data_IF_784430545170
#
_entry.id   IF_784430545170
#
_cell.length_a   1.000
_cell.length_b   1.000
_cell.length_c   1.000
_cell.angle_alpha   90.00
_cell.angle_beta   90.00
_cell.angle_gamma   90.00
#
_symmetry.space_group_name_H-M   'P 1'
#
loop_
_entity.id
_entity.type
_entity.pdbx_description
1 polymer ?
#
# COMPACT_ATOMS: atom_id res chain seq x y z
N UNK A 1 11.00 -11.25 26.69
CA UNK A 1 10.58 -10.43 25.58
C UNK A 1 10.09 -8.87 26.58
N UNK A 2 10.64 -7.89 26.30
CA UNK A 2 9.83 -6.66 26.88
C UNK A 2 8.33 -6.50 26.48
N UNK A 3 7.38 -6.09 27.36
CA UNK A 3 5.88 -5.82 26.17
C UNK A 3 5.84 -4.22 25.47
N UNK A 4 6.85 -3.64 25.04
CA UNK A 4 7.26 -3.08 23.91
C UNK A 4 7.61 -4.18 22.51
N UNK A 5 7.94 -4.76 22.37
CA UNK A 5 8.28 -5.84 21.09
C UNK A 5 7.45 -6.62 20.44
N UNK A 6 6.11 -6.19 20.88
CA UNK A 6 5.14 -6.71 20.66
C UNK A 6 3.99 -6.39 19.33
N UNK A 7 4.07 -5.22 18.92
CA UNK A 7 3.80 -4.23 18.42
C UNK A 7 4.03 -3.68 16.97
N UNK A 8 3.95 -3.73 15.74
CA UNK A 8 4.56 -2.97 14.47
C UNK A 8 3.46 -1.86 14.37
N UNK A 9 3.90 -0.66 14.06
CA UNK A 9 3.12 0.49 13.83
C UNK A 9 3.67 0.95 12.20
N UNK A 10 2.65 1.00 11.45
CA UNK A 10 2.93 1.55 10.18
C UNK A 10 1.95 2.79 10.21
N UNK A 11 2.72 3.67 9.29
CA UNK A 11 2.21 5.30 9.30
C UNK A 11 1.97 5.14 7.68
N UNK A 12 1.13 5.56 7.26
CA UNK A 12 0.78 6.28 5.76
C UNK A 12 0.48 7.57 5.97
N UNK A 13 0.91 8.18 4.93
CA UNK A 13 -0.20 9.73 3.63
C UNK A 13 -1.74 8.99 3.64
N UNK A 14 -2.52 9.02 3.59
CA UNK A 14 -3.64 8.22 3.25
C UNK A 14 -4.01 9.14 2.20
N UNK A 15 -3.86 8.54 0.44
CA UNK A 15 -4.28 8.85 -0.46
C UNK A 15 -4.82 9.73 -1.22
N UNK A 16 -5.73 11.26 -0.51
CA UNK A 16 -5.76 11.74 -1.10
C UNK A 16 -5.08 13.11 -1.41
N UNK A 17 -4.39 13.59 -0.30
CA UNK A 17 -3.68 14.69 0.02
C UNK A 17 -2.21 14.38 0.44
N UNK A 18 -1.08 14.03 -0.60
CA UNK A 18 0.03 14.87 0.24
C UNK A 18 0.71 15.64 0.38
N UNK A 19 1.84 16.15 1.19
CA UNK A 19 1.92 17.41 1.58
C UNK A 19 2.43 18.32 0.53
N UNK A 20 2.76 18.05 -0.45
CA UNK A 20 3.06 18.35 -2.09
C UNK A 20 2.05 19.00 -2.92
N UNK A 21 0.22 18.06 -2.16
CA UNK A 21 -0.43 18.27 -3.29
C UNK A 21 -1.10 19.88 -2.71
N UNK A 22 -2.22 20.24 -3.47
CA UNK A 22 -3.05 21.59 -2.86
C UNK A 22 -3.79 21.68 -1.72
N UNK A 23 -4.29 22.75 -1.38
CA UNK A 23 -5.00 22.66 0.15
C UNK A 23 -4.05 22.77 1.47
N UNK A 24 -4.89 23.26 2.49
CA UNK A 24 -4.03 23.24 3.72
C UNK A 24 -3.68 22.03 4.98
N UNK A 25 -4.07 21.26 4.26
CA UNK A 25 -4.15 20.32 5.00
C UNK A 25 -3.84 18.47 4.02
N UNK A 26 -3.40 17.68 5.00
CA UNK A 26 -2.93 16.16 4.31
C UNK A 26 -3.80 14.94 5.80
N UNK A 27 -4.19 14.23 5.45
CA UNK A 27 -4.26 12.89 6.34
C UNK A 27 -2.87 11.78 6.67
N UNK A 28 -2.70 11.57 7.64
CA UNK A 28 -1.72 10.81 8.51
C UNK A 28 -2.94 9.36 8.93
N UNK A 29 -2.95 8.53 8.20
CA UNK A 29 -3.28 7.30 8.95
C UNK A 29 -2.13 6.21 9.25
N UNK A 30 -2.53 5.73 10.21
CA UNK A 30 -1.46 4.98 11.18
C UNK A 30 -2.36 3.74 11.42
N UNK A 31 -1.92 2.14 11.34
CA UNK A 31 -1.88 1.10 12.08
C UNK A 31 -1.47 0.20 12.87
N UNK A 32 -1.94 0.34 14.01
CA UNK A 32 -1.10 -0.74 14.69
C UNK A 32 -1.60 -1.92 15.28
N UNK A 33 -0.81 -2.60 14.75
CA UNK A 33 -0.99 -4.81 14.75
C UNK A 33 -0.11 -5.49 15.35
N UNK A 34 -0.01 -6.65 16.18
CA UNK A 34 0.72 -7.55 17.07
C UNK A 34 1.64 -8.05 16.09
N UNK A 35 2.40 -8.25 16.73
CA UNK A 35 3.63 -8.54 15.66
C UNK A 35 3.24 -9.98 15.06
N UNK A 36 2.42 -11.21 15.56
CA UNK A 36 2.39 -12.30 15.08
C UNK A 36 1.22 -12.19 14.06
N UNK A 37 0.10 -11.19 14.18
CA UNK A 37 -0.48 -10.62 13.08
C UNK A 37 0.19 -9.87 11.60
N UNK A 38 1.26 -9.45 12.02
CA UNK A 38 2.31 -8.91 11.21
C UNK A 38 2.77 -10.40 10.32
N UNK A 39 3.28 -10.69 11.04
CA UNK A 39 4.06 -12.03 10.51
C UNK A 39 3.37 -12.98 9.83
N UNK A 40 2.10 -13.25 10.17
CA UNK A 40 0.87 -13.91 9.35
C UNK A 40 0.35 -13.14 7.98
N UNK A 41 0.39 -12.02 8.04
CA UNK A 41 -0.05 -10.92 7.11
C UNK A 41 1.11 -10.66 5.83
N UNK A 42 2.34 -10.58 6.72
CA UNK A 42 3.60 -10.64 5.45
C UNK A 42 3.80 -12.05 5.11
N UNK A 43 3.48 -13.23 5.85
CA UNK A 43 3.47 -14.32 4.76
C UNK A 43 2.51 -14.96 3.93
N UNK A 44 1.39 -14.03 4.38
CA UNK A 44 0.26 -14.41 3.25
C UNK A 44 0.69 -13.53 1.77
N UNK A 45 1.10 -12.37 2.11
CA UNK A 45 1.73 -11.09 0.95
C UNK A 45 2.94 -12.29 0.04
N UNK A 46 3.74 -12.64 0.67
CA UNK A 46 4.75 -13.38 0.08
C UNK A 46 4.08 -14.38 -0.91
N UNK A 47 3.20 -15.24 -0.15
CA UNK A 47 2.69 -16.50 -0.89
C UNK A 47 1.60 -16.03 -2.47
N UNK A 48 1.03 -14.51 -2.12
CA UNK A 48 0.68 -13.95 -3.00
C UNK A 48 1.82 -13.63 -4.13
N UNK A 49 2.45 -12.77 -3.95
CA UNK A 49 3.85 -12.80 -5.10
C UNK A 49 4.50 -13.52 -5.76
N UNK A 50 4.80 -15.02 -4.53
CA UNK A 50 5.37 -16.26 -5.34
C UNK A 50 4.06 -17.05 -6.60
N UNK A 51 2.62 -16.85 -5.95
CA UNK A 51 1.79 -17.23 -7.10
C UNK A 51 1.98 -16.17 -8.39
N UNK A 52 1.72 -15.00 -8.08
CA UNK A 52 1.63 -14.11 -9.17
C UNK A 52 3.08 -14.06 -9.92
N UNK A 53 3.69 -15.05 -9.78
CA UNK A 53 5.36 -14.46 -10.41
C UNK A 53 5.99 -13.45 -10.16
N UNK A 54 5.86 -12.61 -9.19
CA UNK A 54 6.50 -11.71 -8.67
C UNK A 54 7.18 -11.31 -7.83
N UNK A 55 8.62 -10.85 -7.70
CA UNK A 55 9.98 -10.88 -6.71
C UNK A 55 9.51 -10.64 -5.38
N UNK A 56 9.83 -11.41 -4.32
CA UNK A 56 9.58 -10.85 -3.18
C UNK A 56 10.08 -9.67 -2.60
N UNK A 57 11.07 -9.51 -2.90
CA UNK A 57 12.28 -7.99 -2.84
C UNK A 57 11.21 -6.83 -3.38
N UNK A 58 10.30 -7.01 -4.46
CA UNK A 58 9.28 -5.94 -5.40
C UNK A 58 8.48 -5.43 -4.45
N UNK A 59 8.45 -3.74 -4.19
CA UNK A 59 7.44 -3.20 -3.81
C UNK A 59 5.99 -3.68 -5.15
N UNK A 60 5.39 -3.74 -4.42
CA UNK A 60 3.73 -4.07 -5.24
C UNK A 60 2.82 -2.78 -5.09
N UNK A 61 1.78 -2.13 -5.52
CA UNK A 61 0.66 -1.53 -5.03
C UNK A 61 0.01 -2.84 -5.37
N UNK A 62 -1.26 -2.48 -4.12
CA UNK A 62 -2.29 -3.69 -4.16
C UNK A 62 -3.14 -3.38 -5.04
N UNK A 63 -2.81 -2.23 -6.30
CA UNK A 63 -3.86 -2.42 -7.14
C UNK A 63 -2.74 -3.40 -8.52
N UNK A 64 -1.21 -3.84 -8.33
CA UNK A 64 -0.56 -4.46 -9.03
C UNK A 64 -1.08 -5.95 -9.46
N UNK A 65 -1.33 -6.75 -7.90
CA UNK A 65 -1.72 -7.23 -7.37
C UNK A 65 -3.15 -8.32 -8.41
N UNK A 66 -3.83 -6.98 -8.80
CA UNK A 66 -5.24 -7.65 -9.79
C UNK A 66 -5.37 -7.39 -10.87
N UNK A 67 -4.18 -6.43 -11.67
CA UNK A 67 -4.08 -5.65 -12.78
C UNK A 67 -3.93 -7.25 -13.63
N UNK A 68 -2.94 -7.63 -13.58
CA UNK A 68 -2.51 -9.12 -14.28
C UNK A 68 -3.51 -9.65 -14.48
N UNK A 69 -5.00 -9.61 -14.04
CA UNK A 69 -6.08 -10.66 -14.06
C UNK A 69 -7.24 -9.97 -14.88
N UNK A 70 -6.48 -8.58 -15.66
CA UNK A 70 -7.42 -8.74 -16.91
C UNK A 70 -6.55 -9.32 -18.15
N UNK A 71 -6.58 -10.55 -18.51
CA UNK A 71 -6.78 -11.08 -19.39
C UNK A 71 -7.30 -10.57 -20.18
N UNK A 72 -5.72 -10.25 -21.32
CA UNK A 72 -5.91 -9.63 -23.16
C UNK A 72 -6.38 -11.40 -23.51
N UNK A 73 -7.78 -11.29 -23.72
CA UNK A 73 -8.39 -12.63 -24.51
C UNK A 73 -8.27 -12.19 -25.74
N UNK A 74 -6.94 -12.77 -26.27
CA UNK A 74 -6.80 -12.43 -27.95
C UNK A 74 -8.12 -13.05 -28.79
N UNK A 75 -9.09 -12.44 -29.54
CA UNK A 75 -9.95 -13.23 -30.30
C UNK A 75 -9.44 -13.59 -31.71
N UNK A 76 -9.95 -14.87 -32.15
CA UNK A 76 -9.22 -15.22 -33.39
C UNK A 76 -9.18 -14.03 -34.58
N UNK A 77 -9.86 -12.71 -34.29
CA UNK A 77 -10.18 -11.80 -35.39
C UNK A 77 -9.25 -10.56 -34.89
N UNK A 78 -8.31 -10.56 -33.70
CA UNK A 78 -7.07 -9.55 -33.07
C UNK A 78 -7.72 -8.29 -32.82
N UNK A 79 -9.39 -8.68 -32.46
CA UNK A 79 -9.64 -7.41 -31.54
C UNK A 79 -9.66 -7.83 -30.15
N UNK A 80 -8.92 -7.00 -29.46
CA UNK A 80 -8.68 -6.81 -27.97
C UNK A 80 -9.71 -6.67 -27.41
N UNK A 81 -10.21 -7.87 -26.76
CA UNK A 81 -11.78 -7.17 -25.53
C UNK A 81 -11.17 -7.11 -24.11
N UNK A 82 -11.27 -6.25 -23.56
CA UNK A 82 -10.75 -6.15 -22.64
C UNK A 82 -12.30 -7.34 -21.35
N UNK A 83 -10.83 -8.16 -21.09
CA UNK A 83 -12.16 -8.99 -20.00
C UNK A 83 -12.46 -8.53 -18.44
N UNK A 84 -13.65 -8.68 -18.17
CA UNK A 84 -13.92 -8.31 -16.98
C UNK A 84 -12.71 -8.70 -15.74
N UNK A 85 -12.56 -8.25 -14.89
CA UNK A 85 -11.73 -8.76 -13.54
C UNK A 85 -12.50 -9.50 -13.21
N UNK A 86 -11.60 -10.96 -13.20
CA UNK A 86 -12.10 -12.18 -12.61
C UNK A 86 -12.76 -12.04 -11.27
N UNK A 87 -13.76 -11.54 -10.70
CA UNK A 87 -13.88 -11.20 -9.62
C UNK A 87 -13.94 -11.82 -8.63
N UNK A 88 -13.54 -13.43 -8.49
CA UNK A 88 -13.74 -14.50 -7.47
C UNK A 88 -12.28 -14.73 -7.13
N UNK A 89 -11.40 -13.67 -7.27
CA UNK A 89 -9.89 -13.74 -6.88
C UNK A 89 -10.09 -12.41 -6.09
N UNK A 90 -10.10 -11.31 -6.44
CA UNK A 90 -10.28 -10.32 -5.34
C UNK A 90 -11.13 -10.68 -4.14
N UNK A 91 -12.38 -11.12 -3.99
CA UNK A 91 -13.40 -11.88 -3.32
C UNK A 91 -12.48 -13.05 -2.51
N UNK A 92 -11.99 -13.80 -2.90
CA UNK A 92 -11.09 -14.82 -2.00
C UNK A 92 -9.97 -14.42 -1.47
N UNK A 93 -9.19 -12.89 -2.39
CA UNK A 93 -8.50 -12.01 -1.58
C UNK A 93 -8.51 -11.46 -0.24
N UNK A 94 -9.76 -10.54 0.03
CA UNK A 94 -10.63 -10.09 1.03
C UNK A 94 -11.16 -11.17 1.97
N UNK A 95 -11.91 -12.52 1.51
CA UNK A 95 -12.08 -13.26 2.05
C UNK A 95 -11.30 -13.72 3.09
N UNK A 96 -9.80 -13.99 2.52
CA UNK A 96 -8.84 -14.61 3.06
C UNK A 96 -7.86 -13.68 4.36
N UNK A 97 -7.70 -12.31 3.50
CA UNK A 97 -7.29 -11.01 4.64
C UNK A 97 -8.02 -10.84 5.98
N UNK A 98 -9.51 -11.19 5.37
CA UNK A 98 -10.34 -11.05 7.17
C UNK A 98 -10.25 -12.02 7.50
N UNK A 99 -10.55 -13.24 7.39
CA UNK A 99 -10.33 -14.49 7.98
C UNK A 99 -9.01 -14.11 9.26
N UNK A 100 -7.67 -13.72 8.21
CA UNK A 100 -6.37 -13.20 9.05
C UNK A 100 -6.54 -12.41 10.68
N UNK A 101 -7.53 -11.05 9.98
CA UNK A 101 -7.83 -9.96 10.50
C UNK A 101 -8.62 -10.00 12.01
N UNK A 102 -9.77 -11.14 11.26
CA UNK A 102 -10.72 -11.31 12.43
C UNK A 102 -10.83 -11.59 13.59
N UNK A 103 -10.93 -11.07 14.85
CA UNK A 103 -10.66 -11.03 15.99
C UNK A 103 -9.21 -10.54 16.54
N UNK A 104 -8.53 -10.18 15.15
CA UNK A 104 -7.13 -9.59 15.92
C UNK A 104 -7.51 -8.44 16.02
N UNK A 105 -6.34 -7.72 17.75
CA UNK A 105 -6.12 -6.54 18.17
C UNK A 105 -5.48 -5.42 17.49
N UNK A 106 -6.32 -4.72 16.04
CA UNK A 106 -5.93 -3.90 15.11
C UNK A 106 -5.90 -2.42 16.10
N UNK A 107 -5.36 -1.62 16.59
CA UNK A 107 -5.64 0.08 16.38
C UNK A 107 -5.39 0.79 15.05
N UNK A 108 -6.43 1.53 14.48
CA UNK A 108 -5.97 2.57 13.59
C UNK A 108 -6.37 4.12 14.54
N UNK A 109 -5.25 4.50 13.53
CA UNK A 109 -5.71 5.88 13.90
C UNK A 109 -5.09 6.90 12.84
N UNK A 110 -5.88 8.11 12.31
CA UNK A 110 -6.32 8.32 11.34
C UNK A 110 -6.18 10.19 12.01
N UNK A 111 -4.87 10.85 11.62
CA UNK A 111 -4.97 12.29 11.86
C UNK A 111 -5.16 13.34 10.86
N UNK A 112 -5.52 14.37 10.89
CA UNK A 112 -5.49 15.55 10.11
C UNK A 112 -4.36 16.59 10.65
N UNK A 113 -3.44 16.64 9.69
CA UNK A 113 -2.62 17.43 10.04
C UNK A 113 -2.66 18.75 9.29
N UNK A 114 -2.13 19.71 9.47
CA UNK A 114 -1.95 21.02 8.71
C UNK A 114 -0.87 21.44 8.21
N UNK A 115 -0.66 21.85 7.04
CA UNK A 115 0.21 21.71 6.38
C UNK A 115 0.92 22.88 6.79
N UNK A 116 0.58 23.85 7.03
CA UNK A 116 1.30 25.53 6.96
C UNK A 116 2.84 25.47 7.26
N UNK A 117 2.62 24.46 8.87
CA UNK A 117 4.38 24.31 9.58
C UNK A 117 5.71 23.34 9.24
N UNK A 118 4.92 22.88 8.01
CA UNK A 118 5.56 21.90 7.06
C UNK A 118 6.12 22.54 6.21
N UNK A 119 5.54 23.21 5.54
CA UNK A 119 5.21 24.05 4.15
C UNK A 119 6.60 25.07 4.66
N UNK A 120 6.44 25.76 5.67
CA UNK A 120 7.85 26.59 6.12
C UNK A 120 8.85 25.74 5.99
N UNK A 121 8.94 24.63 6.53
CA UNK A 121 10.69 23.65 6.99
C UNK A 121 10.79 23.51 5.34
N UNK A 122 10.02 22.96 4.55
CA UNK A 122 10.40 22.54 3.23
C UNK A 122 11.25 23.44 2.20
N UNK A 123 10.28 24.65 2.24
CA UNK A 123 10.94 26.14 1.93
C UNK A 123 13.08 26.20 2.58
N UNK A 124 13.00 26.21 3.60
CA UNK A 124 14.47 26.17 4.36
C UNK A 124 15.48 24.78 3.73
N UNK A 125 14.89 23.82 2.95
CA UNK A 125 15.89 22.69 2.41
C UNK A 125 16.90 23.62 1.33
N UNK A 126 17.86 23.73 0.88
CA UNK A 126 18.39 24.10 -0.22
C UNK A 126 18.17 22.80 -1.17
N UNK A 127 17.51 23.16 -1.92
CA UNK A 127 17.31 22.70 -3.17
C UNK A 127 18.80 22.23 -3.79
N UNK A 128 19.84 21.16 -3.91
CA UNK A 128 20.84 20.63 -3.96
C UNK A 128 20.84 21.27 -5.53
N UNK A 129 21.45 22.11 -5.86
CA UNK A 129 21.96 22.49 -7.36
C UNK A 129 22.42 20.99 -8.60
N UNK A 130 21.37 20.77 -9.22
CA UNK A 130 22.40 20.11 -10.35
C UNK A 130 23.52 20.64 -10.34
N UNK A 131 24.75 19.45 -10.04
CA UNK A 131 25.86 19.74 -11.12
C UNK A 131 25.61 19.81 -12.98
N UNK A 132 26.50 20.67 -13.23
CA UNK A 132 26.18 20.65 -14.37
C UNK A 132 27.01 20.10 -14.61
N UNK A 133 26.56 18.70 -15.48
CA UNK A 133 27.35 18.00 -16.33
C UNK A 133 28.21 18.18 -17.09
N UNK A 134 29.74 18.35 -16.98
CA UNK A 134 30.83 18.59 -17.89
C UNK A 134 30.94 17.03 -18.71
#
# INVERSE_FOLDING_TARGET
>A
MSKRDRYVLFIDESGKTKLSDPGDHFLLSGLIINRDLHTALSHYMISLKEKSGISTEENIHAFDLFEDEKRRTRLPAGTLVSSHIVHSRIDTFFERLMSLVEGANIKVMIFRIDKAPYMAKVALIPTRHNHPQR
#
